data_IF_226540640848
#
_entry.id   IF_226540640848
#
_cell.length_a   1.000
_cell.length_b   1.000
_cell.length_c   1.000
_cell.angle_alpha   90.00
_cell.angle_beta   90.00
_cell.angle_gamma   90.00
#
_symmetry.space_group_name_H-M   'P 1'
#
loop_
_entity.id
_entity.type
_entity.pdbx_description
1 polymer ?
#
# COMPACT_ATOMS: atom_id res chain seq x y z
N UNK A 1 -10.47 -27.63 -17.64
CA UNK A 1 -9.52 -26.73 -16.97
C UNK A 1 -10.10 -25.30 -15.87
N UNK A 2 -9.57 -25.71 -15.16
CA UNK A 2 -9.30 -24.25 -14.28
C UNK A 2 -9.54 -24.94 -12.67
N UNK A 3 -8.19 -25.22 -12.13
CA UNK A 3 -7.83 -24.87 -10.88
C UNK A 3 -8.19 -23.50 -10.23
N UNK A 4 -9.37 -23.20 -9.54
CA UNK A 4 -9.47 -22.30 -8.85
C UNK A 4 -8.48 -22.11 -7.55
N UNK A 5 -6.99 -21.89 -8.04
CA UNK A 5 -6.73 -21.45 -6.74
C UNK A 5 -7.38 -20.15 -6.09
N UNK A 6 -7.31 -20.67 -4.45
CA UNK A 6 -8.36 -19.75 -4.04
C UNK A 6 -7.46 -18.35 -3.55
N UNK A 7 -6.28 -18.34 -3.93
CA UNK A 7 -5.27 -17.05 -3.06
C UNK A 7 -5.75 -15.90 -4.81
N UNK A 8 -6.67 -15.60 -5.95
CA UNK A 8 -6.68 -15.10 -6.87
C UNK A 8 -7.40 -13.75 -6.46
N UNK A 9 -8.38 -13.15 -5.92
CA UNK A 9 -8.67 -12.60 -6.17
C UNK A 9 -8.11 -10.93 -5.66
N UNK A 10 -7.76 -11.07 -4.10
CA UNK A 10 -7.53 -9.95 -3.62
C UNK A 10 -5.73 -9.66 -4.06
N UNK A 11 -4.71 -10.65 -4.47
CA UNK A 11 -3.65 -10.10 -5.56
C UNK A 11 -4.05 -10.02 -6.99
N UNK A 12 -4.68 -10.35 -7.25
CA UNK A 12 -5.58 -9.95 -8.97
C UNK A 12 -6.00 -8.00 -8.32
N UNK A 13 -6.60 -8.25 -7.49
CA UNK A 13 -6.97 -6.13 -7.22
C UNK A 13 -5.88 -5.40 -6.97
N UNK A 14 -4.73 -6.19 -6.21
CA UNK A 14 -3.98 -5.13 -6.33
C UNK A 14 -2.56 -5.05 -7.26
N UNK A 15 -2.71 -6.59 -8.07
CA UNK A 15 -1.59 -6.05 -9.30
C UNK A 15 -2.51 -5.35 -10.35
N UNK A 16 -3.78 -4.98 -10.18
CA UNK A 16 -4.96 -4.29 -11.02
C UNK A 16 -4.28 -2.89 -10.79
N UNK A 17 -4.26 -2.90 -9.16
CA UNK A 17 -4.31 -1.07 -9.19
C UNK A 17 -2.76 -0.67 -9.70
N UNK A 18 -1.59 -1.77 -8.71
CA UNK A 18 -0.45 -1.50 -9.59
C UNK A 18 -0.43 -1.14 -11.06
N UNK A 19 -1.10 -1.83 -11.75
CA UNK A 19 -0.98 -1.74 -12.99
C UNK A 19 -1.57 -0.41 -13.52
N UNK A 20 -2.65 0.39 -13.06
CA UNK A 20 -3.29 1.25 -12.92
C UNK A 20 -1.99 2.48 -12.51
N UNK A 21 -1.95 2.91 -11.58
CA UNK A 21 -0.63 3.38 -11.51
C UNK A 21 0.36 3.76 -12.04
N UNK A 22 1.23 2.80 -12.42
CA UNK A 22 2.44 2.80 -13.68
C UNK A 22 1.90 2.99 -14.99
N UNK A 23 0.35 2.84 -15.17
CA UNK A 23 -0.08 3.28 -16.88
C UNK A 23 -0.79 4.86 -16.00
N UNK A 24 -0.22 5.97 -16.30
CA UNK A 24 -0.78 7.55 -16.33
C UNK A 24 -2.08 7.33 -17.35
N UNK A 25 -2.62 6.87 -17.35
CA UNK A 25 -4.03 7.06 -18.26
C UNK A 25 -5.61 7.02 -17.58
N UNK A 26 -5.02 6.43 -16.44
CA UNK A 26 -6.38 6.91 -15.21
C UNK A 26 -6.02 7.74 -14.18
N UNK A 27 -7.38 8.33 -14.18
CA UNK A 27 -7.33 9.27 -13.09
C UNK A 27 -6.95 9.09 -10.94
N UNK A 28 -6.38 9.89 -10.56
CA UNK A 28 -5.88 9.21 -9.47
C UNK A 28 -6.81 8.22 -8.52
N UNK A 29 -8.00 9.25 -8.52
CA UNK A 29 -8.97 8.50 -7.71
C UNK A 29 -9.22 7.19 -8.15
N UNK A 30 -9.49 6.84 -9.59
CA UNK A 30 -9.52 5.62 -9.56
C UNK A 30 -8.33 4.39 -9.22
N UNK A 31 -7.15 4.75 -8.69
CA UNK A 31 -6.21 4.54 -8.51
C UNK A 31 -6.34 4.08 -7.10
N UNK A 32 -6.91 5.06 -6.42
CA UNK A 32 -6.74 4.89 -5.13
C UNK A 32 -7.54 3.93 -4.32
N UNK A 33 -9.27 4.37 -5.55
CA UNK A 33 -9.71 3.19 -5.04
C UNK A 33 -9.62 2.02 -4.83
N UNK A 34 -8.97 1.68 -6.14
CA UNK A 34 -8.52 0.06 -6.26
C UNK A 34 -7.22 -0.30 -5.12
N UNK A 35 -6.75 0.78 -5.04
CA UNK A 35 -5.62 0.14 -3.49
C UNK A 35 -6.85 -0.17 -2.47
N UNK A 36 -7.51 0.52 -1.85
CA UNK A 36 -8.81 0.61 -0.80
C UNK A 36 -9.54 -0.43 -1.47
N UNK A 37 -10.07 -0.92 -2.11
CA UNK A 37 -10.56 -2.47 -2.97
C UNK A 37 -9.76 -3.56 -2.83
N UNK A 38 -7.97 -3.27 -2.99
CA UNK A 38 -7.16 -4.84 -2.78
C UNK A 38 -7.39 -4.67 -1.32
N UNK A 39 -6.89 -3.69 -0.40
CA UNK A 39 -6.97 -3.65 1.12
C UNK A 39 -8.31 -4.14 1.85
N UNK A 40 -9.13 -3.93 1.77
CA UNK A 40 -10.83 -4.35 2.12
C UNK A 40 -10.81 -5.56 1.61
N UNK A 41 -10.66 -6.53 0.46
CA UNK A 41 -10.72 -7.32 -0.09
C UNK A 41 -10.07 -8.64 1.38
N UNK A 42 -8.58 -8.36 0.68
CA UNK A 42 -7.56 -8.95 1.84
C UNK A 42 -8.17 -8.82 3.41
N UNK A 43 -8.40 -8.00 3.74
CA UNK A 43 -8.19 -7.65 5.06
C UNK A 43 -9.75 -8.23 5.54
N UNK A 44 -11.04 -8.12 4.45
CA UNK A 44 -12.17 -9.21 5.33
C UNK A 44 -11.92 -10.68 5.36
N UNK A 45 -10.94 -11.28 4.36
CA UNK A 45 -10.71 -12.65 3.99
C UNK A 45 -10.18 -13.54 4.97
N UNK A 46 -9.19 -12.08 5.78
CA UNK A 46 -8.26 -12.96 7.01
C UNK A 46 -6.93 -12.74 6.33
N UNK A 47 -6.52 -12.21 5.42
CA UNK A 47 -5.20 -12.14 4.94
C UNK A 47 -4.64 -10.63 5.25
N UNK A 48 -4.00 -11.15 6.74
CA UNK A 48 -3.61 -9.51 7.21
C UNK A 48 -2.60 -9.39 6.61
N UNK A 49 -1.49 -10.59 6.25
CA UNK A 49 0.12 -9.77 5.54
C UNK A 49 -0.38 -9.25 3.88
N UNK A 50 -1.36 -9.74 3.29
CA UNK A 50 -1.58 -9.10 1.86
C UNK A 50 -2.08 -7.50 2.43
N UNK A 51 -3.11 -7.38 3.12
CA UNK A 51 -3.81 -6.06 3.28
C UNK A 51 -2.08 -5.50 3.78
N UNK A 52 -1.81 -5.97 4.33
CA UNK A 52 -0.13 -5.14 5.05
C UNK A 52 0.01 -4.43 3.24
N UNK A 53 0.47 -5.29 2.94
CA UNK A 53 1.43 -5.10 1.44
C UNK A 53 0.62 -4.35 0.64
N UNK A 54 -0.79 -4.33 0.37
CA UNK A 54 -1.78 -3.71 -0.11
C UNK A 54 -1.92 -2.02 0.25
N UNK A 55 -1.66 -2.05 1.51
CA UNK A 55 -1.68 -0.71 1.87
C UNK A 55 0.16 -0.53 2.02
N UNK A 56 0.86 -1.23 1.93
CA UNK A 56 2.60 -0.35 1.42
C UNK A 56 2.56 0.10 0.31
N UNK A 57 2.02 -0.78 -0.59
CA UNK A 57 2.23 -0.49 -1.61
C UNK A 57 1.34 0.70 -2.18
N UNK A 58 0.07 1.11 -1.76
CA UNK A 58 -0.28 2.04 -1.74
C UNK A 58 0.01 3.55 -1.10
N UNK A 59 0.79 3.24 0.05
CA UNK A 59 1.37 4.50 0.73
C UNK A 59 2.49 4.58 -0.51
N UNK A 60 3.40 4.00 -1.02
CA UNK A 60 4.21 4.46 -1.87
C UNK A 60 3.78 4.88 -2.97
N UNK A 61 2.97 4.54 -3.38
CA UNK A 61 1.92 5.38 -4.82
C UNK A 61 1.62 6.51 -4.27
N UNK A 62 1.48 6.98 -3.13
CA UNK A 62 0.72 8.01 -2.54
C UNK A 62 2.10 9.08 -3.16
N UNK A 63 2.92 8.58 -2.29
CA UNK A 63 4.16 9.38 -1.65
C UNK A 63 5.05 9.74 -3.26
N UNK A 64 5.46 8.44 -3.83
CA UNK A 64 6.54 8.51 -5.00
C UNK A 64 5.24 9.35 -6.07
N UNK A 65 4.19 9.26 -6.54
CA UNK A 65 3.30 9.43 -7.76
C UNK A 65 1.84 11.03 -7.03
N UNK A 66 1.65 10.36 -6.47
CA UNK A 66 0.90 11.66 -6.17
C UNK A 66 1.21 12.81 -5.18
N UNK A 67 2.22 13.04 -4.42
CA UNK A 67 2.62 14.02 -3.41
C UNK A 67 1.81 13.50 -2.02
N UNK A 68 1.05 12.64 -2.12
CA UNK A 68 0.16 13.23 -1.00
C UNK A 68 0.88 12.43 0.63
N UNK A 69 1.76 13.12 1.44
CA UNK A 69 2.33 12.86 2.56
C UNK A 69 1.58 12.11 3.48
N UNK A 70 -0.03 12.96 3.61
CA UNK A 70 -0.65 12.82 4.50
C UNK A 70 -1.03 11.37 4.47
N UNK A 71 -1.90 11.00 3.54
CA UNK A 71 -2.60 10.00 3.00
C UNK A 71 -1.54 8.60 3.17
N UNK A 72 -0.33 9.21 2.41
CA UNK A 72 0.61 8.19 2.65
C UNK A 72 1.12 7.59 3.77
N UNK A 73 1.64 8.71 4.82
CA UNK A 73 1.77 8.70 6.05
C UNK A 73 0.61 7.50 6.83
N UNK A 74 -0.44 7.75 6.74
CA UNK A 74 -1.50 6.76 7.37
C UNK A 74 -2.10 5.56 7.09
N UNK A 75 -1.68 5.17 5.48
CA UNK A 75 -1.68 3.70 4.90
C UNK A 75 -0.16 3.08 4.92
N UNK A 76 1.09 4.03 5.25
CA UNK A 76 2.31 3.02 5.62
C UNK A 76 2.06 2.82 7.93
N UNK A 77 1.38 3.73 8.28
CA UNK A 77 1.55 3.18 9.81
C UNK A 77 0.16 1.95 10.10
N UNK A 78 -0.35 1.96 8.71
CA UNK A 78 -1.55 0.77 9.01
C UNK A 78 -1.44 -0.42 8.40
N UNK A 79 -0.33 -0.48 7.49
CA UNK A 79 0.62 -1.29 7.38
C UNK A 79 1.67 -2.35 8.07
N UNK A 80 2.35 -0.93 8.85
CA UNK A 80 3.54 -1.17 9.94
C UNK A 80 2.36 -2.26 11.27
N UNK A 81 1.69 -1.64 11.35
CA UNK A 81 0.40 -2.39 12.47
C UNK A 81 0.07 -3.80 12.25
N UNK A 82 -0.33 -3.77 11.04
CA UNK A 82 -0.49 -5.40 10.20
C UNK A 82 0.88 -6.53 10.39
N UNK A 83 2.01 -5.62 9.83
CA UNK A 83 3.00 -6.36 9.85
C UNK A 83 3.50 -6.69 11.20
N UNK A 84 3.29 -5.46 11.98
CA UNK A 84 3.23 -5.93 13.59
C UNK A 84 2.40 -7.42 14.35
N UNK A 85 1.05 -7.22 13.88
CA UNK A 85 0.19 -8.27 14.37
C UNK A 85 0.19 -9.57 13.67
N UNK A 86 0.89 -9.95 12.52
CA UNK A 86 1.64 -10.98 11.79
C UNK A 86 2.94 -11.43 12.08
N UNK A 87 3.72 -10.31 13.05
CA UNK A 87 5.07 -10.95 13.85
C UNK A 87 6.31 -10.94 12.61
N UNK A 88 5.80 -9.45 12.06
CA UNK A 88 7.10 -9.42 10.82
C UNK A 88 7.72 -8.33 10.85
N UNK A 89 8.04 -8.17 12.22
CA UNK A 89 9.28 -7.02 13.10
C UNK A 89 10.17 -6.36 11.81
N UNK A 90 10.91 -7.52 11.37
CA UNK A 90 12.08 -7.42 10.46
C UNK A 90 11.79 -5.92 9.02
N UNK A 91 10.38 -6.19 8.93
CA UNK A 91 9.75 -5.82 7.50
C UNK A 91 9.16 -4.28 8.18
N UNK A 92 8.60 -4.43 9.30
CA UNK A 92 8.59 -3.02 10.50
C UNK A 92 9.53 -1.98 10.50
N UNK A 93 10.70 -2.47 10.70
CA UNK A 93 12.00 -2.02 10.72
C UNK A 93 13.14 -1.34 9.54
N UNK A 94 12.21 -2.18 8.67
CA UNK A 94 12.49 -1.68 7.20
C UNK A 94 12.05 -0.32 6.75
N UNK A 95 10.62 -0.43 7.13
CA UNK A 95 9.39 0.51 6.53
C UNK A 95 9.39 1.81 7.38
N UNK A 96 10.02 1.53 8.30
CA UNK A 96 10.41 2.74 9.44
C UNK A 96 11.66 3.62 8.80
N UNK A 97 12.85 2.16 8.56
CA UNK A 97 14.05 3.12 7.92
C UNK A 97 13.80 3.51 6.93
N UNK A 98 12.82 3.07 5.85
CA UNK A 98 12.77 4.06 4.21
C UNK A 98 12.30 4.81 4.51
N UNK A 99 10.70 4.89 5.02
CA UNK A 99 10.02 6.07 4.96
C UNK A 99 9.92 7.63 6.48
N UNK A 100 11.32 6.99 7.06
CA UNK A 100 11.31 8.07 8.09
C UNK A 100 10.73 9.57 8.12
N UNK A 101 11.07 10.03 7.07
CA UNK A 101 10.85 11.13 6.74
C UNK A 101 9.45 11.72 6.51
N UNK A 102 8.60 10.63 6.43
CA UNK A 102 7.35 11.14 5.69
C UNK A 102 6.62 10.92 7.51
N UNK A 103 6.81 9.26 8.12
CA UNK A 103 6.79 9.52 9.57
C UNK A 103 7.08 10.30 10.45
N UNK A 104 7.96 10.95 9.75
CA UNK A 104 8.15 12.19 11.21
C UNK A 104 7.25 13.51 10.70
N UNK A 105 6.37 13.31 9.52
CA UNK A 105 6.34 14.24 9.66
C UNK A 105 6.89 15.75 8.79
N UNK A 106 8.11 15.36 8.49
CA UNK A 106 8.86 16.46 8.04
C UNK A 106 8.63 16.74 6.36
N UNK A 107 8.23 17.75 6.50
CA UNK A 107 8.43 18.15 5.16
C UNK A 107 9.83 18.51 4.71
N UNK A 108 10.24 18.16 3.61
CA UNK A 108 11.48 18.13 2.61
C UNK A 108 10.82 19.53 2.38
N UNK A 109 10.94 20.85 2.49
CA UNK A 109 11.08 22.25 1.70
C UNK A 109 12.67 21.78 1.35
N UNK A 110 12.71 21.72 0.48
CA UNK A 110 13.75 22.09 -0.62
C UNK A 110 14.19 21.09 -1.44
N UNK A 111 14.27 21.31 -2.71
CA UNK A 111 15.01 21.60 -3.60
C UNK A 111 14.82 22.26 -4.73
N UNK A 112 15.35 23.54 -4.89
CA UNK A 112 14.83 23.93 -6.12
C UNK A 112 16.03 23.85 -7.55
#
# INVERSE_FOLDING_TARGET
LKNKNPNVPHHASLLNAEKAALKQKRNQEDVKKMYNDAITMSARGGYVHDAALAQERFAGYLFNSVGDLQEAKYHLEGAMQRYTDWGAMGVVEYLHNKYQDVLAGSSTNGYS
#
